data_IF_836688293487
#
_entry.id   IF_836688293487
#
_cell.length_a   1.000
_cell.length_b   1.000
_cell.length_c   1.000
_cell.angle_alpha   90.00
_cell.angle_beta   90.00
_cell.angle_gamma   90.00
#
_symmetry.space_group_name_H-M   'P 1'
#
loop_
_entity.id
_entity.type
_entity.pdbx_description
1 polymer ?
#
# COMPACT_ATOMS: atom_id res chain seq x y z
N UNK A 1 -24.99 -8.21 7.02
CA UNK A 1 -23.70 -8.59 6.53
C UNK A 1 -23.88 -8.50 4.60
N UNK A 2 -22.65 -7.54 4.42
CA UNK A 2 -22.48 -7.17 3.15
C UNK A 2 -21.70 -8.35 3.01
N UNK A 3 -21.93 -9.43 2.91
CA UNK A 3 -20.60 -10.08 2.05
C UNK A 3 -20.33 -9.95 0.56
N UNK A 4 -19.28 -9.40 0.81
CA UNK A 4 -18.11 -9.29 -0.71
C UNK A 4 -17.37 -10.85 -0.85
N UNK A 5 -17.70 -10.67 -2.38
CA UNK A 5 -16.91 -11.71 -2.94
C UNK A 5 -15.80 -11.10 -2.88
N UNK A 6 -14.67 -12.82 -3.17
CA UNK A 6 -13.60 -12.63 -3.14
C UNK A 6 -12.62 -11.76 -4.13
N UNK A 7 -13.32 -11.55 -5.80
CA UNK A 7 -13.39 -11.21 -6.69
C UNK A 7 -13.13 -9.26 -5.80
N UNK A 8 -14.62 -9.09 -5.62
CA UNK A 8 -14.85 -7.38 -5.07
C UNK A 8 -13.36 -7.22 -3.98
N UNK A 9 -13.44 -8.29 -3.05
CA UNK A 9 -11.73 -7.67 -2.36
C UNK A 9 -10.90 -7.43 -2.93
N UNK A 10 -10.46 -8.39 -3.93
CA UNK A 10 -9.41 -8.73 -4.49
C UNK A 10 -9.22 -7.04 -5.72
N UNK A 11 -10.34 -6.96 -6.37
CA UNK A 11 -10.34 -5.63 -7.17
C UNK A 11 -10.49 -4.36 -5.91
N UNK A 12 -11.15 -4.37 -4.97
CA UNK A 12 -10.48 -3.42 -3.87
C UNK A 12 -9.55 -3.04 -3.14
N UNK A 13 -8.64 -4.13 -2.90
CA UNK A 13 -7.42 -4.35 -3.10
C UNK A 13 -6.40 -3.66 -3.79
N UNK A 14 -6.72 -4.26 -4.93
CA UNK A 14 -6.00 -3.46 -6.26
C UNK A 14 -6.12 -1.65 -6.56
N UNK A 15 -7.37 -1.23 -6.17
CA UNK A 15 -7.76 -0.11 -6.18
C UNK A 15 -6.73 0.74 -5.38
N UNK A 16 -6.78 0.16 -3.93
CA UNK A 16 -6.00 0.89 -2.87
C UNK A 16 -4.47 0.58 -3.04
N UNK A 17 -4.01 -0.30 -3.67
CA UNK A 17 -3.01 -0.11 -4.12
C UNK A 17 -2.05 0.70 -5.53
N UNK A 18 -2.93 0.77 -6.13
CA UNK A 18 -3.01 1.91 -7.63
C UNK A 18 -3.13 3.11 -6.63
N UNK A 19 -4.04 3.85 -5.54
CA UNK A 19 -3.95 4.59 -4.69
C UNK A 19 -2.71 5.31 -4.33
N UNK A 20 -1.96 3.64 -3.16
CA UNK A 20 -0.80 4.14 -2.95
C UNK A 20 0.13 4.69 -3.89
N UNK A 21 0.57 3.82 -4.99
CA UNK A 21 1.72 4.11 -5.99
C UNK A 21 1.14 5.70 -6.38
N UNK A 22 0.22 5.97 -7.15
CA UNK A 22 -0.16 7.37 -7.16
C UNK A 22 0.46 8.67 -6.16
N UNK A 23 0.13 8.51 -5.23
CA UNK A 23 -0.09 9.01 -3.74
C UNK A 23 2.08 9.11 -3.62
N UNK A 24 2.22 8.24 -3.96
CA UNK A 24 4.28 7.84 -3.51
C UNK A 24 4.35 8.60 -4.79
N UNK A 25 4.22 8.51 -5.78
CA UNK A 25 4.64 9.29 -7.36
C UNK A 25 4.27 11.12 -7.48
N UNK A 26 3.16 11.24 -7.04
CA UNK A 26 2.85 12.22 -6.74
C UNK A 26 3.97 12.97 -5.74
N UNK A 27 3.92 12.91 -4.60
CA UNK A 27 4.57 13.37 -3.25
C UNK A 27 6.24 13.38 -3.76
N UNK A 28 6.88 11.82 -4.14
CA UNK A 28 8.28 12.05 -3.65
C UNK A 28 8.97 11.73 -5.88
N UNK A 29 7.75 11.77 -6.68
CA UNK A 29 8.49 12.06 -8.03
C UNK A 29 9.00 10.57 -8.54
N UNK A 30 9.86 10.28 -7.92
CA UNK A 30 10.46 8.90 -8.07
C UNK A 30 10.10 7.67 -7.25
N UNK A 31 9.27 6.57 -7.39
CA UNK A 31 9.12 5.30 -7.08
C UNK A 31 9.52 4.36 -7.41
N UNK A 32 10.77 3.80 -6.29
CA UNK A 32 11.05 2.20 -6.79
C UNK A 32 10.13 1.28 -7.31
N UNK A 33 10.44 0.77 -8.02
CA UNK A 33 9.21 -0.43 -8.88
C UNK A 33 9.43 -1.65 -7.11
N UNK A 34 10.32 -1.96 -7.22
CA UNK A 34 10.21 -2.19 -5.92
C UNK A 34 9.46 -2.62 -4.64
N UNK A 35 9.27 -1.46 -4.62
CA UNK A 35 8.63 -0.60 -3.41
C UNK A 35 6.76 -0.60 -3.81
N UNK A 36 6.79 -0.18 -4.98
CA UNK A 36 4.91 -0.75 -5.88
C UNK A 36 5.14 -2.60 -5.63
N UNK A 37 6.12 -3.22 -6.07
CA UNK A 37 6.48 -4.71 -5.80
C UNK A 37 5.22 -5.61 -4.84
N UNK A 38 6.26 -4.92 -3.32
CA UNK A 38 5.78 -5.18 -2.31
C UNK A 38 4.45 -4.69 -1.46
N UNK A 39 4.37 -3.79 -2.12
CA UNK A 39 2.83 -2.80 -1.70
C UNK A 39 1.50 -3.98 -2.57
N UNK A 40 1.99 -4.40 -3.89
CA UNK A 40 1.05 -5.09 -4.32
C UNK A 40 1.32 -6.55 -3.91
N UNK A 41 1.66 -6.67 -3.25
CA UNK A 41 2.27 -8.17 -2.44
C UNK A 41 0.98 -8.26 -1.23
N UNK A 42 0.34 -7.24 -0.81
CA UNK A 42 -0.66 -6.91 0.50
C UNK A 42 -1.92 -7.64 -0.21
N UNK A 43 -2.86 -8.06 0.07
CA UNK A 43 -4.21 -7.83 0.32
C UNK A 43 -5.24 -8.07 1.14
N UNK A 44 -4.33 -7.50 2.14
CA UNK A 44 -5.16 -7.14 3.48
C UNK A 44 -5.52 -5.88 3.07
N UNK A 45 -6.86 -5.60 3.33
CA UNK A 45 -7.35 -4.39 3.01
C UNK A 45 -7.68 -3.25 4.41
N UNK A 46 -7.24 -3.56 5.28
CA UNK A 46 -7.12 -2.87 6.59
C UNK A 46 -5.36 -2.54 6.30
N UNK A 47 -4.69 -3.05 6.35
CA UNK A 47 -3.13 -2.85 5.70
C UNK A 47 -2.77 -1.70 4.85
N UNK A 48 -3.45 -2.03 3.74
CA UNK A 48 -3.29 -1.40 2.75
C UNK A 48 -3.81 0.36 2.90
N UNK A 49 -5.24 0.39 3.62
CA UNK A 49 -5.77 1.47 3.91
C UNK A 49 -5.05 2.23 4.79
N UNK A 50 -3.69 1.43 6.13
CA UNK A 50 -2.79 2.53 6.67
C UNK A 50 -2.07 2.69 6.16
N UNK A 51 -1.72 2.22 4.86
CA UNK A 51 -0.30 2.11 4.09
C UNK A 51 -0.98 3.47 3.25
N UNK A 52 -1.75 3.61 2.73
CA UNK A 52 -2.34 4.61 2.00
C UNK A 52 -2.37 5.93 2.76
N UNK A 53 -2.68 6.03 4.37
CA UNK A 53 -2.68 7.06 5.19
C UNK A 53 -0.97 7.07 5.36
N UNK A 54 -0.50 6.08 5.53
CA UNK A 54 1.46 6.72 6.15
C UNK A 54 1.99 7.44 4.25
N UNK A 55 1.76 6.82 3.41
CA UNK A 55 2.45 7.35 1.79
C UNK A 55 2.03 9.06 2.05
N UNK A 56 0.91 9.72 2.35
CA UNK A 56 0.23 10.66 2.32
C UNK A 56 1.11 11.59 4.19
N UNK A 57 1.39 11.26 5.11
CA UNK A 57 2.07 11.48 5.73
C UNK A 57 3.43 11.64 5.98
N UNK A 58 3.98 10.24 5.79
CA UNK A 58 5.25 10.08 6.05
C UNK A 58 6.81 11.45 5.21
N UNK A 59 7.36 11.82 5.62
CA UNK A 59 8.17 12.65 5.04
C UNK A 59 9.15 12.22 3.75
N UNK A 60 9.45 10.77 4.11
CA UNK A 60 10.56 10.55 2.99
C UNK A 60 10.34 9.07 2.47
N UNK A 61 10.18 8.55 1.52
CA UNK A 61 9.81 7.22 0.69
C UNK A 61 10.93 6.12 1.36
N UNK A 62 11.80 6.33 1.72
CA UNK A 62 12.66 5.33 2.58
C UNK A 62 12.02 4.81 3.58
N UNK A 63 11.60 6.37 4.70
CA UNK A 63 10.69 6.08 5.75
C UNK A 63 9.52 4.94 5.30
N UNK A 64 8.68 5.36 4.56
CA UNK A 64 7.50 4.40 4.44
C UNK A 64 8.23 2.89 3.37
N UNK A 65 9.51 2.78 3.07
CA UNK A 65 9.89 1.20 2.47
C UNK A 65 10.20 0.60 3.82
N UNK A 66 11.15 1.25 4.97
CA UNK A 66 11.27 0.74 6.02
C UNK A 66 9.89 0.40 7.20
N UNK A 67 9.04 1.52 7.09
CA UNK A 67 7.47 0.71 7.56
C UNK A 67 6.82 -0.53 6.69
N UNK A 68 6.84 -0.52 5.61
CA UNK A 68 6.09 -1.56 4.79
C UNK A 68 7.34 -3.13 5.43
N UNK A 69 8.39 -2.62 5.74
CA UNK A 69 9.31 -3.99 5.83
C UNK A 69 9.22 -4.33 7.33
N UNK A 70 9.16 -3.27 8.28
CA UNK A 70 9.10 -3.70 9.66
C UNK A 70 6.84 -4.75 9.38
N UNK A 71 6.10 -4.19 8.83
CA UNK A 71 5.00 -4.84 8.69
C UNK A 71 4.56 -6.20 8.06
N UNK A 72 5.54 -6.21 7.31
CA UNK A 72 5.47 -8.12 6.82
C UNK A 72 6.68 -8.74 7.68
N UNK A 73 7.13 -7.96 8.84
CA UNK A 73 7.92 -9.02 9.78
C UNK A 73 7.38 -9.78 11.46
N UNK A 74 5.91 -8.90 11.25
CA UNK A 74 5.13 -9.57 12.14
C UNK A 74 4.23 -10.55 11.95
N UNK A 75 5.30 -12.06 12.13
CA UNK A 75 4.74 -13.37 12.41
C UNK A 75 4.88 -14.16 13.56
#
# INVERSE_FOLDING_TARGET
MTYMTSIERIGRAQAIQESIAEVLEARFNQVTLELIEQVNKIYELDKLKQLLRRASITESISEFGQQLSQENTDT
#
